data_IF_426864600042
#
_entry.id   IF_426864600042
#
_cell.length_a   1.000
_cell.length_b   1.000
_cell.length_c   1.000
_cell.angle_alpha   90.00
_cell.angle_beta   90.00
_cell.angle_gamma   90.00
#
_symmetry.space_group_name_H-M   'P 1'
#
loop_
_entity.id
_entity.type
_entity.pdbx_description
1 polymer ?
#
# COMPACT_ATOMS: atom_id res chain seq x y z
N UNK A 1 12.00 41.26 -22.05
CA UNK A 1 11.38 41.06 -21.11
C UNK A 1 11.01 39.39 -21.12
N UNK A 2 12.05 38.65 -20.30
CA UNK A 2 11.70 37.22 -20.29
C UNK A 2 10.58 37.06 -19.21
N UNK A 3 9.69 36.55 -19.58
CA UNK A 3 8.46 35.88 -18.82
C UNK A 3 8.96 35.43 -17.49
N UNK A 4 8.89 35.22 -16.40
CA UNK A 4 9.18 34.11 -15.68
C UNK A 4 9.04 32.95 -15.58
N UNK A 5 9.17 32.18 -16.08
CA UNK A 5 8.32 30.41 -16.03
C UNK A 5 8.86 29.93 -14.72
N UNK A 6 8.09 29.64 -13.70
CA UNK A 6 8.45 28.62 -12.78
C UNK A 6 8.35 27.49 -12.74
N UNK A 7 9.55 26.85 -13.18
CA UNK A 7 10.15 25.31 -13.64
C UNK A 7 10.28 24.70 -12.39
N UNK A 8 9.37 24.10 -12.04
CA UNK A 8 9.38 22.93 -11.02
C UNK A 8 10.93 22.09 -10.71
N UNK A 9 11.49 22.51 -10.07
CA UNK A 9 12.83 21.86 -9.58
C UNK A 9 12.92 20.27 -10.25
N UNK A 10 13.78 19.37 -10.37
CA UNK A 10 14.06 18.05 -10.87
C UNK A 10 13.99 17.74 -9.85
N UNK A 11 15.06 17.65 -8.73
CA UNK A 11 15.11 17.37 -7.63
C UNK A 11 13.92 17.00 -6.48
N UNK A 12 12.66 17.80 -6.61
CA UNK A 12 11.70 17.94 -6.14
C UNK A 12 10.68 16.94 -6.82
N UNK A 13 10.38 16.34 -7.71
CA UNK A 13 9.79 15.14 -8.19
C UNK A 13 10.67 14.21 -7.83
N UNK A 14 11.98 13.78 -7.67
CA UNK A 14 12.78 12.89 -7.24
C UNK A 14 12.44 12.29 -5.50
N UNK A 15 12.34 13.53 -5.21
CA UNK A 15 11.65 13.35 -3.22
C UNK A 15 10.61 12.67 -3.29
N UNK A 16 10.02 13.35 -3.91
CA UNK A 16 8.38 12.33 -3.79
C UNK A 16 8.30 11.16 -4.27
N UNK A 17 9.31 10.69 -5.44
CA UNK A 17 9.56 9.36 -5.45
C UNK A 17 10.27 8.25 -3.97
N UNK A 18 10.99 9.25 -3.50
CA UNK A 18 11.96 8.47 -2.12
C UNK A 18 10.99 8.84 -1.02
N UNK A 19 9.61 9.03 -1.10
CA UNK A 19 8.77 9.04 0.43
C UNK A 19 8.61 7.43 0.65
N UNK A 20 9.41 6.98 2.11
CA UNK A 20 9.43 5.48 2.54
C UNK A 20 8.15 5.36 2.64
N UNK A 21 7.42 4.03 2.83
CA UNK A 21 5.98 4.01 3.31
C UNK A 21 5.76 2.63 3.66
N UNK A 22 5.25 2.51 4.80
CA UNK A 22 5.38 1.37 6.00
C UNK A 22 4.81 0.76 5.91
N UNK A 23 4.72 -0.73 5.59
CA UNK A 23 3.80 -2.26 5.47
C UNK A 23 2.74 -2.10 5.99
N UNK A 24 1.74 -2.49 4.98
CA UNK A 24 0.17 -2.38 6.13
C UNK A 24 0.49 -3.32 6.79
N UNK A 25 1.25 -4.46 6.65
CA UNK A 25 0.69 -5.92 7.22
C UNK A 25 1.82 -6.00 8.56
N UNK A 26 3.14 -5.42 8.62
CA UNK A 26 4.12 -5.82 9.44
C UNK A 26 4.65 -4.59 9.61
N UNK A 27 4.53 -3.51 9.38
CA UNK A 27 4.98 -2.19 9.58
C UNK A 27 6.47 -1.82 9.21
N UNK A 28 7.01 -2.90 8.29
CA UNK A 28 8.22 -2.67 7.99
C UNK A 28 8.40 -1.23 6.78
N UNK A 29 9.19 -0.90 6.85
CA UNK A 29 9.62 0.69 5.83
C UNK A 29 9.93 0.07 4.43
N UNK A 30 9.54 0.41 3.51
CA UNK A 30 9.72 0.21 1.85
C UNK A 30 9.62 1.66 0.91
N UNK A 31 10.35 1.49 0.03
CA UNK A 31 10.44 2.34 -0.84
C UNK A 31 8.94 2.59 -1.68
N UNK A 32 8.40 3.70 -1.89
CA UNK A 32 7.17 3.85 -2.57
C UNK A 32 6.81 3.39 -3.79
N UNK A 33 7.62 2.49 -4.74
CA UNK A 33 7.65 2.26 -6.04
C UNK A 33 8.19 0.67 -5.34
N UNK A 34 8.31 0.05 -4.24
CA UNK A 34 8.31 -1.52 -3.87
C UNK A 34 7.21 -1.94 -4.52
N UNK A 35 6.61 -2.72 -5.26
CA UNK A 35 5.67 -3.86 -5.13
C UNK A 35 4.98 -4.79 -4.61
N UNK A 36 6.42 -5.39 -3.70
CA UNK A 36 6.65 -6.32 -2.64
C UNK A 36 7.03 -5.47 -1.10
N UNK A 37 6.93 -6.17 0.31
CA UNK A 37 7.84 -5.86 1.38
C UNK A 37 8.66 -7.02 1.10
N UNK A 38 10.09 -6.00 1.15
CA UNK A 38 10.91 -6.65 1.35
C UNK A 38 11.04 -8.06 3.39
N UNK A 39 10.36 -7.48 3.83
CA UNK A 39 10.65 -8.17 5.20
C UNK A 39 9.26 -9.20 5.34
N UNK A 40 7.98 -9.25 4.40
CA UNK A 40 6.82 -10.30 4.68
C UNK A 40 6.32 -10.34 3.33
N UNK A 41 6.64 -10.05 2.25
CA UNK A 41 6.52 -10.37 1.01
C UNK A 41 4.55 -9.76 0.81
N UNK A 42 4.09 -9.24 1.90
CA UNK A 42 2.74 -8.55 1.05
C UNK A 42 2.97 -7.61 0.18
N UNK A 43 1.51 -7.44 -0.65
CA UNK A 43 1.83 -5.88 -1.71
C UNK A 43 2.15 -4.51 -1.24
N UNK A 44 2.30 -4.15 -1.28
CA UNK A 44 2.62 -2.70 -1.27
C UNK A 44 1.61 -1.74 -1.39
N UNK A 45 0.91 -2.29 -2.31
CA UNK A 45 -0.30 -1.78 -3.43
C UNK A 45 -1.47 -1.72 -1.97
N UNK A 46 -1.90 -2.43 -0.77
CA UNK A 46 -2.45 -2.25 0.21
C UNK A 46 -2.01 -0.88 0.93
N UNK A 47 -0.75 -0.50 1.43
CA UNK A 47 -0.53 0.69 1.85
C UNK A 47 -1.13 1.30 1.21
N UNK A 48 -1.25 1.87 0.11
CA UNK A 48 -1.43 3.01 -0.97
C UNK A 48 -2.39 2.91 -0.67
N UNK A 49 -3.34 1.59 -1.01
CA UNK A 49 -5.04 1.75 -1.15
C UNK A 49 -5.56 2.57 0.30
N UNK A 50 -4.88 2.12 1.50
CA UNK A 50 -5.42 2.46 2.55
C UNK A 50 -4.94 4.01 3.14
N UNK A 51 -3.98 4.36 2.44
CA UNK A 51 -3.34 5.96 2.87
C UNK A 51 -4.38 6.50 1.79
N UNK A 52 -4.74 6.19 0.63
CA UNK A 52 -5.73 6.90 -0.70
C UNK A 52 -7.14 7.10 -0.06
N UNK A 53 -7.83 6.09 1.27
CA UNK A 53 -9.04 6.12 1.63
C UNK A 53 -9.04 6.84 2.83
N UNK A 54 -10.12 8.01 3.01
CA UNK A 54 -10.42 8.78 4.12
C UNK A 54 -11.51 7.83 5.07
N UNK A 55 -11.59 6.85 5.16
CA UNK A 55 -12.61 5.94 5.47
C UNK A 55 -11.62 4.67 6.27
N UNK A 56 -11.71 4.88 7.77
CA UNK A 56 -11.27 3.34 8.48
C UNK A 56 -11.33 2.10 7.76
N UNK A 57 -10.08 1.55 7.20
CA UNK A 57 -10.33 -0.14 6.35
C UNK A 57 -9.89 -1.18 7.32
N UNK A 58 -11.22 -1.86 7.51
CA UNK A 58 -10.68 -3.09 8.51
C UNK A 58 -10.04 -4.06 7.44
N UNK A 59 -8.86 -4.61 7.69
CA UNK A 59 -8.33 -6.11 6.72
C UNK A 59 -8.84 -7.49 7.56
N UNK A 60 -9.13 -8.12 7.36
CA UNK A 60 -9.66 -9.25 7.59
C UNK A 60 -8.58 -10.49 6.74
N UNK A 61 -7.74 -11.30 7.32
CA UNK A 61 -7.09 -12.69 6.98
C UNK A 61 -7.98 -13.95 7.53
N UNK A 62 -8.14 -15.04 6.59
CA UNK A 62 -8.40 -16.19 7.65
C UNK A 62 -7.21 -16.86 6.87
N UNK A 63 -6.51 -17.60 8.22
CA UNK A 63 -5.77 -18.62 7.81
C UNK A 63 -6.15 -19.81 8.35
N UNK A 64 -5.52 -21.01 7.69
CA UNK A 64 -6.27 -22.06 8.33
C UNK A 64 -5.95 -23.51 6.64
N UNK A 65 -6.07 -24.74 7.30
CA UNK A 65 -5.32 -25.93 5.91
C UNK A 65 -6.16 -25.76 4.35
N UNK A 66 -5.56 -26.47 3.59
CA UNK A 66 -6.51 -26.24 2.28
C UNK A 66 -7.91 -27.06 2.70
N UNK A 67 -8.78 -26.91 1.70
CA UNK A 67 -10.01 -27.29 1.69
C UNK A 67 -11.28 -27.21 2.92
N UNK A 68 -11.04 -26.39 4.20
CA UNK A 68 -11.57 -26.35 5.52
C UNK A 68 -12.66 -24.79 4.99
N UNK A 69 -13.10 -24.89 4.41
CA UNK A 69 -14.13 -23.95 4.13
C UNK A 69 -14.05 -22.37 4.71
N UNK A 70 -12.38 -22.29 3.96
CA UNK A 70 -12.53 -20.61 4.79
C UNK A 70 -12.95 -19.47 3.73
N UNK A 71 -13.24 -19.58 2.69
CA UNK A 71 -13.29 -18.96 1.31
C UNK A 71 -15.10 -18.98 1.44
N UNK A 72 -15.62 -20.09 1.47
CA UNK A 72 -17.13 -20.19 1.86
C UNK A 72 -17.66 -19.85 3.41
N UNK A 73 -16.71 -19.97 4.60
CA UNK A 73 -17.69 -18.90 5.43
C UNK A 73 -16.93 -17.37 5.43
N UNK A 74 -15.73 -17.00 4.54
CA UNK A 74 -15.81 -15.82 4.10
C UNK A 74 -17.25 -15.21 3.58
N UNK A 75 -17.59 -16.18 2.66
CA UNK A 75 -18.94 -15.85 1.76
C UNK A 75 -20.00 -15.65 2.84
N UNK A 76 -20.26 -16.39 3.73
CA UNK A 76 -20.87 -16.38 4.42
C UNK A 76 -21.21 -15.34 5.48
N UNK A 77 -20.43 -14.88 5.55
CA UNK A 77 -20.29 -13.12 6.39
C UNK A 77 -20.57 -11.61 5.77
N UNK A 78 -20.67 -12.28 4.70
CA UNK A 78 -20.30 -11.08 3.39
C UNK A 78 -22.14 -10.79 2.69
N UNK A 79 -22.67 -11.61 3.31
CA UNK A 79 -23.99 -11.67 2.61
C UNK A 79 -24.96 -11.56 3.66
#
# INVERSE_FOLDING_TARGET
MTKGVIVPLESYRLAEYSRPVDCYICEGQNNFDAEFCRYCGAPIALAHQAAASSRERHLGAMIGASGVGKTVWLGMLMY
#
